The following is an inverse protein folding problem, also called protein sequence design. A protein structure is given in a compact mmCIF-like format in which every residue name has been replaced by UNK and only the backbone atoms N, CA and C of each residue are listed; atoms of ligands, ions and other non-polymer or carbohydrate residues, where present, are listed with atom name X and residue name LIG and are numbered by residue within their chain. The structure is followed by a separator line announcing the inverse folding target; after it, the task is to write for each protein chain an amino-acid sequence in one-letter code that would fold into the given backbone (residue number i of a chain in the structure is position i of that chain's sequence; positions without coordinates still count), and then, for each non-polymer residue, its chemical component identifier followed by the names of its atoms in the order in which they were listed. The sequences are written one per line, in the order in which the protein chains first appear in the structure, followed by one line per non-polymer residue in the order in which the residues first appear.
data_IF_376613145949
#
_entry.id   IF_376613145949
#
_cell.length_a   1.000
_cell.length_b   1.000
_cell.length_c   1.000
_cell.angle_alpha   90.00
_cell.angle_beta   90.00
_cell.angle_gamma   90.00
#
_symmetry.space_group_name_H-M   'P 1'
#
loop_
_entity.id
_entity.type
_entity.pdbx_description
1 polymer ?
#
# COMPACT_ATOMS: atom_id res chain seq x y z
N UNK A 1 -4.61 -16.26 -21.45
CA UNK A 1 -4.58 -17.44 -22.48
C UNK A 1 -5.82 -18.07 -22.71
N UNK A 2 -6.38 -18.12 -23.53
CA UNK A 2 -8.11 -19.06 -23.65
C UNK A 2 -7.82 -20.08 -24.31
N UNK A 3 -7.73 -21.56 -24.07
CA UNK A 3 -7.67 -22.72 -24.55
C UNK A 3 -9.00 -23.14 -24.72
N UNK A 4 -9.88 -23.49 -26.22
CA UNK A 4 -11.11 -23.74 -26.50
C UNK A 4 -12.06 -23.27 -25.61
N UNK A 5 -12.44 -21.93 -25.72
CA UNK A 5 -13.88 -21.48 -25.99
C UNK A 5 -14.20 -21.58 -23.79
N UNK A 6 -13.38 -22.15 -22.59
CA UNK A 6 -13.24 -22.31 -21.80
C UNK A 6 -12.28 -22.46 -20.90
N UNK A 7 -12.92 -20.96 -19.98
CA UNK A 7 -11.81 -20.32 -19.37
C UNK A 7 -11.46 -21.01 -18.14
N UNK A 8 -10.46 -22.02 -18.63
CA UNK A 8 -9.75 -23.25 -17.57
C UNK A 8 -9.46 -22.02 -16.42
N UNK A 9 -9.85 -21.87 -15.15
CA UNK A 9 -10.24 -21.71 -14.00
C UNK A 9 -9.02 -20.20 -13.84
N UNK A 10 -9.30 -19.61 -14.51
CA UNK A 10 -8.73 -18.08 -14.14
C UNK A 10 -9.53 -17.77 -13.39
N UNK A 11 -8.99 -17.69 -11.99
CA UNK A 11 -9.18 -16.60 -11.04
C UNK A 11 -9.56 -15.54 -11.58
N UNK A 12 -10.82 -14.72 -11.79
CA UNK A 12 -10.74 -13.41 -12.38
C UNK A 12 -9.92 -12.43 -11.71
N UNK A 13 -9.05 -11.75 -12.35
CA UNK A 13 -7.66 -10.67 -12.12
C UNK A 13 -8.69 -9.42 -10.83
N UNK A 14 -9.90 -9.60 -11.04
CA UNK A 14 -11.01 -8.84 -9.72
C UNK A 14 -10.66 -9.47 -8.40
N UNK A 15 -11.01 -10.43 -8.17
CA UNK A 15 -11.12 -11.86 -7.61
C UNK A 15 -9.23 -11.41 -6.72
N UNK A 16 -7.93 -11.43 -7.68
CA UNK A 16 -6.99 -10.94 -7.15
C UNK A 16 -6.61 -9.86 -6.61
N UNK A 17 -7.58 -8.66 -7.43
CA UNK A 17 -7.54 -7.32 -6.80
C UNK A 17 -7.83 -7.15 -5.02
N UNK A 18 -9.17 -7.99 -5.16
CA UNK A 18 -9.95 -7.83 -4.40
C UNK A 18 -9.11 -8.67 -3.27
N UNK A 19 -9.01 -10.02 -3.26
CA UNK A 19 -8.28 -10.61 -1.48
C UNK A 19 -7.15 -9.56 -1.51
N UNK A 20 -6.35 -9.16 -2.38
CA UNK A 20 -5.09 -7.83 -2.12
C UNK A 20 -5.53 -6.82 -1.42
N UNK A 21 -7.02 -6.30 -1.82
CA UNK A 21 -7.44 -4.73 -1.27
C UNK A 21 -7.55 -5.33 0.03
N UNK A 22 -8.25 -6.70 0.52
CA UNK A 22 -9.08 -7.46 2.29
C UNK A 22 -7.66 -6.86 2.78
N UNK A 23 -6.67 -7.80 2.06
CA UNK A 23 -5.18 -8.12 3.18
C UNK A 23 -4.82 -6.84 3.44
N UNK A 24 -4.52 -5.79 2.64
CA UNK A 24 -3.85 -4.65 2.53
C UNK A 24 -4.88 -4.09 3.68
N UNK A 25 -6.06 -4.06 3.87
CA UNK A 25 -6.43 -3.20 4.55
C UNK A 25 -6.50 -3.77 5.93
N UNK A 26 -6.36 -4.78 5.81
CA UNK A 26 -5.88 -5.41 7.73
C UNK A 26 -5.09 -5.51 7.93
N UNK A 27 -3.77 -5.39 6.98
CA UNK A 27 -2.44 -5.07 7.37
C UNK A 27 -1.72 -3.20 7.71
N UNK A 28 -2.16 -2.78 7.09
CA UNK A 28 -2.59 -1.27 7.42
C UNK A 28 -3.50 -0.96 8.41
N UNK A 29 -4.17 -1.59 8.86
CA UNK A 29 -5.38 -1.17 9.86
C UNK A 29 -4.38 -1.42 11.28
N UNK A 30 -3.94 -2.77 10.86
CA UNK A 30 -3.24 -3.23 12.12
C UNK A 30 -1.78 -2.55 12.32
N UNK A 31 -1.03 -2.18 11.31
CA UNK A 31 0.35 -1.68 11.28
C UNK A 31 -0.23 0.25 11.95
N UNK A 32 -1.24 0.91 12.14
CA UNK A 32 -1.85 2.24 12.36
C UNK A 32 -1.77 1.67 14.18
N UNK A 33 -2.76 0.36 14.02
CA UNK A 33 -3.22 0.37 15.65
C UNK A 33 -1.72 0.40 16.46
N UNK A 34 -0.80 -0.46 15.99
CA UNK A 34 0.83 -0.81 16.43
C UNK A 34 1.29 0.58 16.47
N UNK A 35 1.51 1.59 15.55
CA UNK A 35 1.91 2.73 15.67
C UNK A 35 1.65 4.01 16.56
N UNK A 36 -0.23 3.59 16.83
CA UNK A 36 -0.47 4.42 18.04
C UNK A 36 -0.27 3.66 19.59
N UNK A 37 -0.34 2.72 19.30
CA UNK A 37 0.19 2.07 20.97
C UNK A 37 1.63 2.15 21.38
N UNK A 38 2.35 1.93 20.08
CA UNK A 38 4.06 2.51 20.42
C UNK A 38 3.95 3.78 21.11
N UNK A 39 3.18 4.76 20.38
CA UNK A 39 3.44 6.44 20.72
C UNK A 39 2.68 6.56 22.13
N UNK A 40 1.40 6.00 22.54
CA UNK A 40 1.31 5.70 23.90
C UNK A 40 2.26 5.26 24.89
N UNK A 41 2.91 4.05 24.64
CA UNK A 41 4.22 3.31 25.65
C UNK A 41 5.17 4.30 25.87
N UNK A 42 6.00 4.88 24.12
CA UNK A 42 6.58 5.71 24.94
C UNK A 42 6.54 7.01 25.67
N UNK A 43 5.37 7.98 25.70
CA UNK A 43 4.77 8.85 25.98
C UNK A 43 4.61 8.09 27.55
N UNK A 44 4.23 6.80 27.96
CA UNK A 44 4.08 6.45 29.28
C UNK A 44 5.38 5.99 29.72
N UNK A 45 6.30 5.34 29.40
CA UNK A 45 7.37 5.62 29.79
C UNK A 45 8.47 6.21 30.12
N UNK A 46 8.52 7.52 29.59
CA UNK A 46 8.78 8.54 29.19
C UNK A 46 8.70 9.84 31.06
N UNK A 47 7.19 9.57 31.00
CA UNK A 47 6.50 10.20 32.53
C UNK A 47 7.23 9.15 33.62
N UNK A 48 7.59 7.97 33.70
CA UNK A 48 7.92 7.03 34.48
C UNK A 48 10.02 7.83 34.58
N UNK A 49 10.41 7.85 33.73
CA UNK A 49 12.11 8.28 33.68
C UNK A 49 12.44 9.40 34.40
N UNK A 50 11.65 10.78 33.90
CA UNK A 50 11.46 11.84 34.30
C UNK A 50 11.82 11.93 35.90
N UNK A 51 12.09 11.42 36.45
CA UNK A 51 12.65 11.66 37.73
C UNK A 51 14.19 11.53 38.21
N UNK A 52 15.01 11.41 37.31
CA UNK A 52 16.32 10.83 37.06
C UNK A 52 17.48 11.94 36.28
N UNK A 53 17.12 11.80 34.59
CA UNK A 53 17.50 12.79 34.26
C UNK A 53 17.12 13.39 33.06
N UNK A 54 17.49 14.72 32.88
CA UNK A 54 16.52 15.47 31.96
C UNK A 54 16.48 15.77 30.75
N UNK A 55 18.45 16.32 30.08
CA UNK A 55 18.21 16.98 29.17
C UNK A 55 18.14 16.12 28.12
N UNK A 56 19.22 14.94 27.76
CA UNK A 56 19.23 13.99 26.54
C UNK A 56 17.69 13.69 26.56
N UNK A 57 17.33 12.84 27.56
CA UNK A 57 15.80 11.65 27.44
C UNK A 57 14.61 13.02 26.64
N UNK A 58 14.87 14.31 26.84
CA UNK A 58 13.66 15.25 26.28
C UNK A 58 13.71 15.07 24.35
N UNK A 59 14.81 15.08 24.21
CA UNK A 59 15.23 15.85 22.70
C UNK A 59 15.33 13.97 21.79
N UNK A 60 15.58 12.82 22.34
CA UNK A 60 15.40 11.57 21.85
C UNK A 60 13.63 11.45 21.95
N UNK A 61 13.07 11.66 22.79
CA UNK A 61 11.40 11.57 22.90
C UNK A 61 11.08 12.40 21.97
N UNK A 62 11.30 13.71 21.44
CA UNK A 62 10.93 14.76 20.61
C UNK A 62 11.11 14.05 19.43
N UNK A 63 12.50 13.79 19.00
CA UNK A 63 12.79 13.21 17.89
C UNK A 63 11.60 11.46 17.51
N UNK A 64 11.78 10.56 18.83
CA UNK A 64 10.97 9.34 18.70
C UNK A 64 9.43 9.84 17.88
N UNK A 65 8.59 11.07 18.91
CA UNK A 65 7.15 11.36 18.80
C UNK A 65 7.22 11.97 16.95
N UNK A 66 8.16 12.69 16.75
CA UNK A 66 8.16 13.40 15.51
C UNK A 66 8.53 12.31 14.37
N UNK A 67 9.27 10.92 14.29
CA UNK A 67 9.14 9.97 13.90
C UNK A 67 8.05 9.21 13.49
N UNK A 68 7.17 9.54 14.76
CA UNK A 68 5.78 8.51 14.84
C UNK A 68 4.95 9.33 14.33
N UNK A 69 4.68 10.40 14.42
CA UNK A 69 3.62 10.98 13.76
C UNK A 69 3.95 11.12 11.99
N UNK A 70 5.40 11.24 11.75
CA UNK A 70 5.39 10.79 10.33
C UNK A 70 4.86 9.64 9.56
N UNK A 71 5.09 8.93 10.12
CA UNK A 71 4.64 7.14 10.03
C UNK A 71 3.21 6.83 10.08
N UNK A 72 2.77 7.47 11.27
CA UNK A 72 1.08 7.25 11.40
C UNK A 72 0.58 8.41 10.31
N UNK A 73 1.17 9.37 9.93
CA UNK A 73 0.40 10.29 8.82
C UNK A 73 0.38 9.32 7.04
N UNK A 74 1.83 8.93 7.03
CA UNK A 74 2.03 7.92 5.61
C UNK A 74 0.96 7.00 6.17
N UNK A 75 1.15 5.89 7.24
CA UNK A 75 0.49 4.90 7.55
C UNK A 75 -1.41 5.17 7.22
N UNK A 76 -1.81 6.35 7.17
CA UNK A 76 -2.93 6.80 7.04
C UNK A 76 -3.49 7.15 6.04
N UNK A 77 -2.75 7.68 5.02
CA UNK A 77 -2.66 8.12 3.54
C UNK A 77 -2.45 6.11 2.95
N UNK A 78 -1.91 5.43 3.20
CA UNK A 78 -1.97 4.17 2.90
C UNK A 78 -3.29 3.34 2.89
N UNK A 79 -3.54 3.69 4.18
CA UNK A 79 -5.73 3.89 4.46
C UNK A 79 -5.99 3.72 3.32
N UNK A 80 -6.09 4.95 3.41
CA UNK A 80 -6.92 5.85 2.42
C UNK A 80 -7.18 4.81 1.31
N UNK A 81 -5.82 5.32 0.50
CA UNK A 81 -5.55 4.07 -0.97
C UNK A 81 -6.03 3.39 -1.45
N UNK A 82 -5.55 1.98 -0.10
CA UNK A 82 -6.16 0.91 0.10
C UNK A 82 -7.83 0.99 0.17
N UNK A 83 -8.12 1.96 0.79
CA UNK A 83 -10.04 2.10 0.27
C UNK A 83 -10.38 2.45 -0.70
N UNK A 84 -9.51 3.18 -1.35
CA UNK A 84 -10.10 3.24 -2.48
C UNK A 84 -9.70 2.13 -3.55
N UNK A 85 -8.78 1.34 -3.65
CA UNK A 85 -8.67 0.05 -4.46
C UNK A 85 -10.01 -1.01 -3.51
N UNK A 86 -10.38 -1.15 -2.39
CA UNK A 86 -11.51 -2.17 -2.37
C UNK A 86 -12.93 -1.48 -2.77
N UNK A 87 -13.06 -0.19 -2.22
CA UNK A 87 -14.13 0.34 -3.01
C UNK A 87 -14.35 0.32 -4.56
N UNK A 88 -13.17 0.47 -4.87
CA UNK A 88 -13.64 0.48 -6.64
C UNK A 88 -13.04 -0.37 -7.05
N UNK A 89 -12.74 -1.55 -6.32
CA UNK A 89 -13.04 -3.75 -6.82
C UNK A 89 -14.68 -3.85 -6.88
N UNK A 90 -15.24 -3.53 -5.79
CA UNK A 90 -16.55 -3.77 -5.00
C UNK A 90 -17.06 -3.53 -6.36
N UNK A 91 -17.10 -1.90 -6.26
CA UNK A 91 -18.50 -0.83 -6.90
C UNK A 91 -17.94 -1.03 -8.74
N UNK A 92 -16.79 -1.79 -9.08
CA UNK A 92 -16.60 -1.73 -10.67
C UNK A 92 -16.20 -0.27 -11.02
N UNK A 93 -15.50 0.34 -9.89
CA UNK A 93 -15.28 2.01 -10.41
C UNK A 93 -14.17 2.45 -11.24
N UNK A 94 -13.70 2.82 -12.25
CA UNK A 94 -12.46 3.12 -12.70
C UNK A 94 -11.64 3.67 -12.24
N UNK A 95 -12.44 4.97 -11.38
CA UNK A 95 -11.62 6.18 -10.74
C UNK A 95 -10.41 5.45 -9.84
N UNK A 96 -11.45 4.96 -8.80
CA UNK A 96 -10.93 4.63 -7.60
C UNK A 96 -9.81 3.48 -7.55
N UNK A 97 -9.74 2.50 -8.66
CA UNK A 97 -9.04 1.85 -9.08
C UNK A 97 -7.85 2.32 -9.32
N UNK A 98 -7.69 3.28 -10.83
CA UNK A 98 -6.84 3.98 -11.11
C UNK A 98 -6.02 5.23 -10.18
N UNK A 99 -6.75 5.60 -9.50
CA UNK A 99 -6.38 6.26 -7.93
C UNK A 99 -5.19 5.80 -7.08
N UNK A 100 -5.42 4.18 -6.74
CA UNK A 100 -4.60 3.42 -6.13
C UNK A 100 -3.41 3.05 -7.07
N UNK A 101 -3.56 2.28 -8.50
CA UNK A 101 -2.71 2.07 -9.46
C UNK A 101 -1.56 3.27 -9.08
N UNK A 102 -1.80 4.34 -9.60
CA UNK A 102 -0.93 5.86 -10.07
C UNK A 102 -0.18 5.71 -8.31
N UNK A 103 -1.01 5.78 -7.23
CA UNK A 103 0.00 6.14 -5.99
C UNK A 103 0.29 5.26 -5.34
N UNK A 104 0.07 3.94 -6.16
CA UNK A 104 0.87 2.88 -5.84
C UNK A 104 2.63 3.10 -6.92
N UNK A 105 2.43 3.36 -7.73
CA UNK A 105 3.48 3.64 -9.19
C UNK A 105 4.47 4.61 -8.33
N UNK A 106 3.90 5.89 -7.67
CA UNK A 106 4.49 6.85 -7.05
C UNK A 106 5.22 6.39 -6.06
N UNK A 107 4.86 5.38 -5.18
CA UNK A 107 5.21 5.04 -3.94
C UNK A 107 6.56 3.94 -4.56
N UNK A 108 6.34 3.34 -5.72
CA UNK A 108 7.43 2.47 -6.13
C UNK A 108 8.31 3.22 -6.35
N UNK A 109 8.25 4.90 -6.68
CA UNK A 109 9.25 5.54 -7.23
C UNK A 109 10.30 5.62 -6.17
N UNK A 110 9.26 6.07 -4.97
CA UNK A 110 9.92 6.99 -3.92
C UNK A 110 11.02 5.54 -3.41
N UNK A 111 10.40 4.43 -3.27
CA UNK A 111 11.01 3.41 -2.82
C UNK A 111 12.17 3.20 -3.38
N UNK A 112 11.94 3.07 -4.65
CA UNK A 112 13.46 2.66 -5.57
C UNK A 112 14.23 3.56 -4.55
N UNK A 113 14.71 4.86 -4.63
CA UNK A 113 15.44 5.47 -4.25
C UNK A 113 16.10 5.15 -2.80
N UNK A 114 15.42 4.76 -1.67
CA UNK A 114 15.38 4.15 -0.75
C UNK A 114 16.26 2.91 -0.64
N UNK A 115 16.07 2.33 -1.99
CA UNK A 115 16.87 0.87 -2.06
C UNK A 115 18.30 1.23 -2.27
N UNK A 116 18.52 2.21 -2.98
CA UNK A 116 19.97 2.57 -3.35
C UNK A 116 20.79 3.08 -2.12
N UNK A 117 20.04 3.34 -0.81
CA UNK A 117 20.96 3.58 0.30
C UNK A 117 21.01 2.34 1.04
N UNK A 118 20.56 1.20 0.62
CA UNK A 118 20.48 -0.05 1.40
C UNK A 118 21.89 -0.92 0.08
N UNK A 119 22.11 -0.32 -1.28
CA UNK A 119 22.80 -0.89 -1.45
C UNK A 119 24.54 -0.66 -1.17
N UNK A 120 24.55 0.70 -0.57
CA UNK A 120 25.71 1.10 -0.29
C UNK A 120 26.05 0.42 1.12
N UNK A 121 25.34 -0.37 1.64
CA UNK A 121 25.62 -1.34 2.46
C UNK A 121 25.56 -2.31 2.55
N UNK A 122 26.25 -3.15 1.47
CA UNK A 122 26.07 -4.28 0.97
C UNK A 122 26.62 -5.20 1.78
N UNK A 123 27.39 -4.81 3.05
CA UNK A 123 27.44 -6.71 4.55
C UNK A 123 26.33 -7.28 4.79
N UNK A 124 25.13 -7.04 4.43
CA UNK A 124 23.97 -8.28 4.71
C UNK A 124 23.29 -8.44 3.30
N UNK A 125 23.85 -9.52 3.13
CA UNK A 125 23.01 -10.55 1.56
C UNK A 125 21.93 -10.72 2.33
N UNK A 126 21.24 -11.29 3.29
CA UNK A 126 20.15 -11.87 3.50
C UNK A 126 19.04 -10.34 3.36
N UNK A 127 18.99 -9.45 3.92
CA UNK A 127 18.80 -8.54 3.80
C UNK A 127 18.36 -7.68 2.82
N UNK A 128 19.38 -7.82 1.93
CA UNK A 128 19.31 -7.31 0.53
C UNK A 128 18.17 -8.40 -0.12
N UNK A 129 18.21 -9.55 -0.26
CA UNK A 129 17.28 -10.52 -0.89
C UNK A 129 15.83 -9.99 -0.35
N UNK A 130 15.45 -10.37 0.55
CA UNK A 130 14.19 -10.02 1.25
C UNK A 130 13.64 -8.67 0.74
N UNK A 131 14.72 -7.44 0.70
CA UNK A 131 14.16 -6.00 0.19
C UNK A 131 13.71 -6.41 -1.54
N UNK A 132 14.51 -7.14 -2.07
CA UNK A 132 14.65 -7.62 -3.84
C UNK A 132 13.06 -8.15 -3.26
N UNK A 133 12.72 -9.32 -3.45
CA UNK A 133 11.68 -9.90 -3.31
C UNK A 133 10.49 -8.78 -2.61
N UNK A 134 10.68 -8.45 -1.91
CA UNK A 134 9.68 -7.33 -1.47
C UNK A 134 8.93 -6.45 -2.81
N UNK A 135 9.97 -5.91 -2.85
CA UNK A 135 9.66 -5.18 -4.51
C UNK A 135 9.23 -6.26 -5.87
N UNK A 136 9.66 -7.25 -5.79
CA UNK A 136 8.85 -7.79 -6.66
C UNK A 136 7.53 -8.27 -6.82
N UNK A 137 7.42 -8.56 -5.67
CA UNK A 137 6.34 -8.66 -4.99
C UNK A 137 5.25 -7.92 -5.27
N UNK A 138 5.26 -6.68 -4.94
CA UNK A 138 4.80 -5.51 -5.08
C UNK A 138 4.39 -4.93 -6.54
N UNK A 139 5.37 -5.22 -7.51
CA UNK A 139 5.20 -4.91 -8.81
C UNK A 139 4.04 -6.25 -9.24
N UNK A 140 4.17 -7.23 -8.92
CA UNK A 140 3.58 -8.33 -9.20
C UNK A 140 1.65 -7.88 -8.98
N UNK A 141 1.90 -7.08 -7.94
CA UNK A 141 0.47 -6.40 -7.30
C UNK A 141 0.23 -5.65 -7.97
N UNK A 142 1.03 -4.32 -8.60
CA UNK A 142 0.31 -3.42 -9.44
C UNK A 142 0.02 -3.71 -10.82
N UNK A 143 0.79 -5.01 -11.48
CA UNK A 143 0.45 -5.41 -12.34
C UNK A 143 -1.09 -5.62 -12.41
N UNK A 144 -1.26 -6.81 -11.34
CA UNK A 144 -2.37 -7.42 -11.44
C UNK A 144 -3.57 -6.39 -11.48
N UNK A 145 -3.30 -4.92 -10.54
CA UNK A 145 -4.03 -3.71 -10.00
C UNK A 145 -4.65 -3.11 -11.88
N UNK A 146 -3.39 -2.83 -12.39
CA UNK A 146 -3.82 -2.14 -13.55
C UNK A 146 -3.93 -3.21 -14.83
N UNK A 147 -4.29 -4.60 -14.69
CA UNK A 147 -5.10 -5.41 -15.47
C UNK A 147 -6.56 -5.19 -14.73
N UNK A 148 -6.63 -5.24 -14.09
CA UNK A 148 -8.10 -4.81 -13.19
C UNK A 148 -8.85 -3.01 -13.47
N UNK A 149 -7.93 -2.32 -13.61
CA UNK A 149 -8.23 -1.01 -14.28
C UNK A 149 -8.10 -1.21 -15.82
N UNK A 150 -7.81 -1.57 -16.39
CA UNK A 150 -7.72 -2.20 -17.86
C UNK A 150 -9.15 -2.43 -18.08
N UNK A 151 -9.50 -3.60 -18.15
CA UNK A 151 -10.90 -4.26 -17.62
C UNK A 151 -12.26 -3.46 -17.45
N UNK A 152 -11.87 -2.91 -16.15
CA UNK A 152 -13.21 -1.87 -16.07
C UNK A 152 -13.29 -0.94 -16.91
N UNK A 153 -12.05 -0.38 -17.57
CA UNK A 153 -12.29 0.92 -18.66
C UNK A 153 -12.73 0.35 -20.09
N UNK A 154 -12.36 -0.57 -20.53
CA UNK A 154 -12.73 -1.39 -21.55
C UNK A 154 -14.36 -1.64 -21.84
N UNK A 155 -14.96 -1.84 -20.36
CA UNK A 155 -16.06 -2.06 -19.99
C UNK A 155 -17.31 -0.88 -19.87
N UNK A 156 -16.78 0.31 -19.66
CA UNK A 156 -17.36 1.45 -19.42
C UNK A 156 -17.47 1.97 -20.37
N UNK A 157 -16.02 1.94 -21.35
CA UNK A 157 -16.34 2.61 -22.83
C UNK A 157 -17.53 1.65 -23.62
N UNK A 158 -17.53 0.27 -23.81
CA UNK A 158 -18.67 -0.52 -24.30
C UNK A 158 -20.01 -0.07 -23.92
N UNK A 159 -20.32 0.02 -22.33
CA UNK A 159 -21.67 0.78 -22.18
C UNK A 159 -21.84 2.20 -22.35
N UNK A 160 -20.85 3.53 -22.39
CA UNK A 160 -20.85 4.49 -23.40
C UNK A 160 -21.21 4.44 -24.69
N UNK A 161 -20.81 3.58 -25.33
CA UNK A 161 -21.01 3.57 -27.06
C UNK A 161 -22.56 2.57 -27.09
N UNK A 162 -23.35 2.07 -25.93
CA UNK A 162 -24.66 1.63 -26.71
C UNK A 162 -25.60 2.41 -25.98
N UNK A 163 -25.50 3.50 -25.29
CA UNK A 163 -26.22 4.52 -24.77
C UNK A 163 -26.43 5.52 -26.03
N UNK A 164 -25.82 5.99 -27.41
CA UNK A 164 -25.37 7.01 -27.75
C UNK A 164 -26.57 6.08 -29.02
N UNK A 165 -27.95 7.06 -28.61
CA UNK A 165 -29.24 6.89 -29.82
C UNK A 165 -27.90 6.98 -31.10
N UNK A 166 -27.88 6.11 -32.38
CA UNK A 166 -27.74 6.38 -33.61
C UNK A 166 -29.01 7.53 -33.98
N UNK A 167 -28.24 9.33 -34.27
CA UNK A 167 -29.14 10.30 -34.35
C UNK A 167 -28.73 9.85 -36.18
#
# INVERSE_FOLDING_TARGET
MCYKGKCLHCIEVETGSLIWAIINVILTGLACLLCVGFCIYINVKVKDVHHEETMDTELAVGVSNLILMVAITFSAIEFIFTMYLLVGVIKKHVGYVKAYFVYGVVKLIIGSIALIGVFTNASDYPNFMGIVWFYAFHCLVLLMVRNTYLKFDEGSIIHQYMHKPLV
#
